data_IF_359826686573
#
_entry.id   IF_359826686573
#
_cell.length_a   1.000
_cell.length_b   1.000
_cell.length_c   1.000
_cell.angle_alpha   90.00
_cell.angle_beta   90.00
_cell.angle_gamma   90.00
#
_symmetry.space_group_name_H-M   'P 1'
#
loop_
_entity.id
_entity.type
_entity.pdbx_description
1 polymer ?
#
# COMPACT_ATOMS: atom_id res chain seq x y z
N UNK A 1 -23.42 14.36 0.15
CA UNK A 1 -22.01 14.27 -0.76
C UNK A 1 -22.12 14.17 -2.10
N UNK A 2 -21.45 15.29 -3.06
CA UNK A 2 -21.60 15.14 -4.14
C UNK A 2 -19.80 14.18 -4.59
N UNK A 3 -19.90 13.47 -5.56
CA UNK A 3 -18.43 12.83 -5.95
C UNK A 3 -18.99 13.20 -7.88
N UNK A 4 -18.17 14.12 -8.15
CA UNK A 4 -18.05 14.32 -9.61
C UNK A 4 -17.07 13.93 -10.20
N UNK A 5 -17.36 12.96 -11.26
CA UNK A 5 -15.27 12.67 -11.85
C UNK A 5 -15.52 13.28 -12.92
N UNK A 6 -14.10 14.19 -13.08
CA UNK A 6 -13.58 15.17 -14.07
C UNK A 6 -12.41 14.19 -15.35
N UNK A 7 -12.79 14.78 -16.13
CA UNK A 7 -12.06 14.54 -17.36
C UNK A 7 -10.67 14.79 -17.68
N UNK A 8 -9.96 14.89 -17.82
CA UNK A 8 -8.64 15.18 -19.18
C UNK A 8 -8.21 13.98 -19.80
N UNK A 9 -8.09 14.72 -21.27
CA UNK A 9 -7.67 14.13 -22.41
C UNK A 9 -7.94 12.61 -22.79
N UNK A 10 -9.18 12.11 -22.44
CA UNK A 10 -9.75 10.54 -22.44
C UNK A 10 -10.49 9.92 -22.15
N UNK A 11 -11.87 10.69 -21.56
CA UNK A 11 -12.69 10.03 -20.86
C UNK A 11 -13.88 10.83 -20.71
N UNK A 12 -14.68 9.65 -20.89
CA UNK A 12 -16.21 9.49 -21.12
C UNK A 12 -17.33 10.23 -20.10
N UNK A 13 -18.55 11.30 -20.24
CA UNK A 13 -19.39 11.79 -19.37
C UNK A 13 -19.06 12.07 -17.88
N UNK A 14 -19.69 13.25 -17.78
CA UNK A 14 -19.88 13.89 -16.26
C UNK A 14 -20.72 12.59 -15.82
N UNK A 15 -20.61 11.82 -14.43
CA UNK A 15 -21.32 11.34 -13.50
C UNK A 15 -21.50 11.89 -12.19
N UNK A 16 -22.20 12.20 -11.46
CA UNK A 16 -22.83 12.83 -10.61
C UNK A 16 -23.52 11.98 -9.39
N UNK A 17 -22.67 11.16 -8.25
CA UNK A 17 -23.59 10.23 -7.35
C UNK A 17 -23.85 10.96 -6.23
N UNK A 18 -25.03 10.86 -5.63
CA UNK A 18 -25.30 11.46 -4.45
C UNK A 18 -25.39 10.77 -3.19
N UNK A 19 -24.99 10.78 -2.36
CA UNK A 19 -24.82 9.54 -1.13
C UNK A 19 -25.61 10.37 -0.02
N UNK A 20 -26.10 9.76 0.62
CA UNK A 20 -26.80 10.57 2.22
C UNK A 20 -25.80 10.77 3.19
N UNK A 21 -24.67 10.12 3.15
CA UNK A 21 -23.87 10.18 4.14
C UNK A 21 -22.34 10.78 3.71
N UNK A 22 -21.33 10.95 4.47
CA UNK A 22 -20.10 10.97 4.32
C UNK A 22 -19.44 10.60 3.37
N UNK A 23 -18.22 10.62 2.35
CA UNK A 23 -17.50 9.76 1.74
C UNK A 23 -16.57 10.07 2.35
N UNK A 24 -16.16 8.54 2.81
CA UNK A 24 -14.39 8.11 3.65
C UNK A 24 -13.55 8.02 3.04
N UNK A 25 -13.82 6.90 1.71
CA UNK A 25 -12.79 6.56 0.66
C UNK A 25 -13.25 6.14 -0.57
N UNK A 26 -12.56 6.97 -1.45
CA UNK A 26 -12.95 6.19 -3.03
C UNK A 26 -11.69 5.66 -3.66
N UNK A 27 -11.77 4.21 -4.00
CA UNK A 27 -10.82 3.82 -4.57
C UNK A 27 -11.42 2.92 -5.98
N UNK A 28 -10.11 2.74 -7.42
CA UNK A 28 -10.54 2.09 -8.41
C UNK A 28 -9.55 2.31 -9.42
N UNK A 29 -9.67 1.24 -10.29
CA UNK A 29 -8.43 2.04 -11.48
C UNK A 29 -9.32 2.34 -12.74
N UNK A 30 -8.64 3.32 -13.59
CA UNK A 30 -9.29 3.52 -14.57
C UNK A 30 -8.03 3.03 -15.96
N UNK A 31 -7.43 2.41 -15.96
CA UNK A 31 -6.27 1.95 -16.76
C UNK A 31 -7.42 0.84 -17.75
N UNK A 32 -7.23 0.96 -19.01
CA UNK A 32 -7.89 0.49 -19.96
C UNK A 32 -6.54 -0.63 -20.68
N UNK A 33 -5.96 -1.54 -19.95
CA UNK A 33 -5.12 -2.44 -20.71
C UNK A 33 -6.02 -3.05 -21.57
N UNK A 34 -5.76 -3.50 -22.80
CA UNK A 34 -6.81 -3.99 -23.68
C UNK A 34 -7.46 -5.82 -23.27
N UNK A 35 -6.50 -6.19 -22.31
CA UNK A 35 -6.69 -8.10 -21.86
C UNK A 35 -7.66 -7.50 -20.40
N UNK A 36 -7.82 -6.04 -19.69
CA UNK A 36 -8.66 -6.02 -18.58
C UNK A 36 -9.71 -5.32 -18.58
N UNK A 37 -11.08 -6.26 -18.80
CA UNK A 37 -12.06 -5.03 -19.07
C UNK A 37 -12.47 -4.65 -17.47
N UNK A 38 -12.11 -5.27 -16.27
CA UNK A 38 -12.88 -4.79 -15.39
C UNK A 38 -12.62 -3.57 -14.47
N UNK A 39 -13.43 -2.10 -14.49
CA UNK A 39 -12.64 -1.52 -14.05
C UNK A 39 -14.08 -0.91 -12.93
N UNK A 40 -13.51 -0.93 -12.14
CA UNK A 40 -14.51 -0.72 -10.53
C UNK A 40 -14.39 -0.02 -9.68
N UNK A 41 -15.30 1.10 -9.61
CA UNK A 41 -15.51 2.44 -7.95
C UNK A 41 -15.36 1.40 -6.90
N UNK A 42 -14.80 1.96 -6.04
CA UNK A 42 -15.72 1.55 -4.39
C UNK A 42 -15.40 2.59 -4.06
N UNK A 43 -16.63 3.14 -3.37
CA UNK A 43 -17.19 3.54 -2.10
C UNK A 43 -17.52 3.46 -0.84
N UNK A 44 -16.85 4.07 -0.15
CA UNK A 44 -16.52 3.43 1.16
C UNK A 44 -17.61 4.58 2.07
N UNK A 45 -18.39 4.31 2.64
CA UNK A 45 -19.49 4.91 3.71
C UNK A 45 -19.14 4.85 5.46
N UNK A 46 -19.50 5.30 6.14
CA UNK A 46 -19.26 4.76 7.35
C UNK A 46 -19.46 3.39 7.63
N UNK A 47 -21.20 3.25 7.58
CA UNK A 47 -21.93 1.90 7.65
C UNK A 47 -22.30 0.66 6.37
N UNK A 48 -21.65 1.36 5.05
CA UNK A 48 -21.80 0.95 4.01
C UNK A 48 -21.02 1.03 2.97
N UNK A 49 -20.58 -0.02 1.80
CA UNK A 49 -19.60 -0.06 1.06
C UNK A 49 -20.13 -0.20 -0.39
N UNK A 50 -20.06 0.46 -1.33
CA UNK A 50 -20.74 0.43 -2.88
C UNK A 50 -19.65 0.30 -3.88
N UNK A 51 -19.78 -1.16 -4.58
CA UNK A 51 -19.34 -1.81 -5.72
C UNK A 51 -20.35 -0.69 -6.83
N UNK A 52 -19.45 -0.35 -7.93
CA UNK A 52 -19.47 0.53 -9.05
C UNK A 52 -18.80 -0.10 -10.00
N UNK A 53 -19.60 -0.60 -11.29
CA UNK A 53 -18.96 -0.93 -12.26
C UNK A 53 -18.34 0.78 -13.22
N UNK A 54 -16.93 0.93 -13.14
CA UNK A 54 -16.98 2.76 -13.77
C UNK A 54 -17.07 2.53 -15.34
N UNK A 55 -17.34 1.72 -16.02
CA UNK A 55 -17.56 1.61 -17.84
C UNK A 55 -19.35 2.18 -17.35
N UNK A 56 -20.09 1.52 -17.12
CA UNK A 56 -21.62 1.91 -17.07
C UNK A 56 -22.19 2.73 -15.98
N UNK A 57 -21.47 3.16 -15.16
CA UNK A 57 -22.17 3.61 -13.49
C UNK A 57 -22.88 2.84 -12.55
N UNK A 58 -23.06 1.59 -13.03
CA UNK A 58 -23.85 1.10 -12.01
C UNK A 58 -23.39 0.09 -10.71
N UNK A 59 -24.48 0.68 -10.02
CA UNK A 59 -23.94 -0.49 -8.67
C UNK A 59 -24.03 -1.76 -8.98
N UNK A 60 -22.90 -2.63 -8.45
CA UNK A 60 -22.76 -3.76 -8.71
C UNK A 60 -23.17 -4.64 -7.20
N UNK A 61 -23.26 -4.21 -6.33
CA UNK A 61 -23.09 -4.18 -5.31
C UNK A 61 -23.33 -3.30 -4.02
N UNK A 62 -24.02 -3.11 -3.10
CA UNK A 62 -23.80 -2.78 -2.17
C UNK A 62 -23.92 -3.90 -0.45
N UNK A 63 -22.52 -3.59 0.22
CA UNK A 63 -22.29 -3.92 1.17
C UNK A 63 -22.43 -3.36 2.92
N UNK A 64 -23.14 -3.81 3.77
CA UNK A 64 -23.24 -3.58 4.71
C UNK A 64 -22.29 -3.54 5.73
N UNK A 65 -21.33 -2.45 6.59
CA UNK A 65 -20.18 -3.13 7.03
C UNK A 65 -20.59 -2.32 8.53
N UNK A 66 -19.96 -2.80 8.96
CA UNK A 66 -19.21 -2.56 10.83
C UNK A 66 -18.76 -1.22 10.24
N UNK A 67 -18.83 -0.24 11.36
CA UNK A 67 -18.86 1.35 11.71
C UNK A 67 -17.04 1.42 11.34
N UNK A 68 -17.29 1.92 10.21
CA UNK A 68 -15.91 2.51 9.90
C UNK A 68 -15.30 3.45 9.20
N UNK A 69 -15.39 4.10 10.82
CA UNK A 69 -15.78 5.59 10.68
C UNK A 69 -13.66 6.26 10.10
N UNK A 70 -12.86 5.34 10.48
CA UNK A 70 -11.25 5.88 9.55
C UNK A 70 -11.28 5.44 7.58
N UNK A 71 -12.51 4.82 6.98
CA UNK A 71 -12.61 4.72 5.73
C UNK A 71 -11.78 3.52 5.63
N UNK A 72 -11.01 2.76 5.93
CA UNK A 72 -10.43 1.90 6.67
C UNK A 72 -10.74 0.48 4.79
N UNK A 73 -10.03 0.47 3.82
CA UNK A 73 -10.21 -0.12 3.38
C UNK A 73 -8.93 -0.57 2.42
N UNK A 74 -8.83 -2.08 1.59
CA UNK A 74 -7.88 -2.00 0.74
C UNK A 74 -8.50 -2.76 -0.73
N UNK A 75 -8.04 -2.32 -1.85
CA UNK A 75 -8.78 -2.62 -2.86
C UNK A 75 -7.19 -2.99 -3.88
N UNK A 76 -7.54 -4.22 -4.68
CA UNK A 76 -6.19 -4.66 -5.27
C UNK A 76 -6.83 -4.73 -6.93
N UNK A 77 -7.37 -3.23 -7.49
CA UNK A 77 -7.79 -3.76 -8.88
C UNK A 77 -7.19 -4.31 -10.06
N UNK A 78 -6.12 -4.43 -9.86
CA UNK A 78 -5.17 -5.10 -11.15
C UNK A 78 -5.27 -6.69 -10.52
N UNK A 79 -5.84 -7.33 -9.81
CA UNK A 79 -6.03 -8.92 -9.52
C UNK A 79 -6.86 -9.21 -10.42
N UNK A 80 -6.63 -10.44 -10.88
CA UNK A 80 -7.86 -11.43 -11.78
C UNK A 80 -9.38 -11.21 -11.18
N UNK A 81 -8.95 -11.29 -9.91
CA UNK A 81 -11.36 -11.07 -9.27
C UNK A 81 -11.27 -9.62 -8.44
N UNK A 82 -10.03 -8.89 -8.55
CA UNK A 82 -10.98 -7.50 -8.35
C UNK A 82 -10.54 -7.31 -6.49
N UNK A 83 -10.14 -8.09 -6.10
CA UNK A 83 -10.33 -8.12 -4.19
C UNK A 83 -10.62 -6.61 -3.40
N UNK A 84 -11.19 -6.99 -2.82
CA UNK A 84 -11.61 -5.65 -1.41
C UNK A 84 -11.57 -6.11 -0.32
N UNK A 85 -10.96 -5.65 0.55
CA UNK A 85 -10.86 -5.95 1.80
C UNK A 85 -11.48 -4.76 2.74
N UNK A 86 -12.56 -5.20 3.81
CA UNK A 86 -12.79 -4.15 4.37
C UNK A 86 -13.08 -4.32 5.94
N UNK A 87 -12.75 -3.68 7.08
CA UNK A 87 -13.18 -4.49 8.57
C UNK A 87 -13.85 -4.90 8.41
N UNK A 88 -14.14 -6.15 9.39
CA UNK A 88 -15.17 -7.17 9.82
C UNK A 88 -15.23 -6.84 11.54
N UNK A 89 -14.78 -6.00 11.91
CA UNK A 89 -14.72 -5.69 13.37
C UNK A 89 -14.33 -4.25 13.92
N UNK A 90 -15.08 -3.34 14.78
CA UNK A 90 -14.42 -2.37 15.07
C UNK A 90 -13.46 -2.72 16.61
N UNK A 91 -13.52 -3.67 16.97
CA UNK A 91 -12.57 -3.89 18.13
C UNK A 91 -11.59 -4.79 18.07
N UNK A 92 -12.07 -6.23 17.30
CA UNK A 92 -11.07 -7.60 17.27
C UNK A 92 -10.22 -7.35 16.14
N UNK A 93 -10.14 -6.79 15.48
CA UNK A 93 -8.95 -6.91 14.59
C UNK A 93 -9.06 -7.88 13.36
N UNK A 94 -9.89 -7.61 12.57
CA UNK A 94 -10.47 -8.62 11.36
C UNK A 94 -10.70 -8.03 9.90
N UNK A 95 -10.45 -8.25 9.26
CA UNK A 95 -10.94 -7.93 7.38
C UNK A 95 -11.53 -8.83 6.97
N UNK A 96 -12.96 -9.01 6.32
CA UNK A 96 -13.51 -9.72 5.28
C UNK A 96 -12.91 -9.56 3.72
N UNK A 97 -12.69 -10.50 3.21
CA UNK A 97 -12.23 -9.83 1.54
C UNK A 97 -13.17 -10.59 0.76
N UNK A 98 -13.62 -9.62 -0.20
CA UNK A 98 -14.40 -9.95 -1.41
C UNK A 98 -13.81 -9.90 -2.26
N UNK A 99 -14.31 -10.84 -3.48
CA UNK A 99 -13.92 -10.49 -4.68
C UNK A 99 -15.02 -9.30 -5.25
N UNK A 100 -14.56 -8.11 -6.06
CA UNK A 100 -15.05 -7.27 -6.53
C UNK A 100 -15.37 -7.34 -7.98
N UNK A 101 -15.19 -8.58 -8.83
CA UNK A 101 -15.59 -9.11 -9.49
C UNK A 101 -16.70 -9.10 -9.95
N UNK A 102 -17.57 -10.22 -8.53
CA UNK A 102 -18.55 -10.95 -8.55
C UNK A 102 -18.46 -10.48 -7.30
N UNK A 103 -19.49 -9.71 -6.23
CA UNK A 103 -19.52 -9.41 -5.07
C UNK A 103 -19.52 -10.65 -4.25
N UNK A 104 -18.37 -10.99 -4.06
CA UNK A 104 -18.85 -12.42 -3.06
C UNK A 104 -17.25 -12.75 -2.01
N UNK A 105 -18.11 -12.94 -0.91
CA UNK A 105 -17.17 -13.47 0.38
C UNK A 105 -16.30 -14.52 0.59
N UNK A 106 -15.11 -14.04 0.05
CA UNK A 106 -13.97 -15.48 0.25
C UNK A 106 -13.48 -15.66 1.67
N UNK A 107 -13.06 -14.76 2.34
CA UNK A 107 -12.72 -15.28 3.67
C UNK A 107 -12.38 -14.13 4.09
N UNK A 108 -12.36 -14.24 5.98
CA UNK A 108 -12.01 -13.57 6.78
C UNK A 108 -10.40 -13.44 7.32
N UNK A 109 -9.78 -12.94 7.50
CA UNK A 109 -8.13 -12.71 7.57
C UNK A 109 -8.21 -12.03 9.28
N UNK A 110 -8.19 -12.93 9.88
CA UNK A 110 -7.84 -12.85 11.74
C UNK A 110 -6.33 -11.57 11.21
N UNK A 111 -6.54 -10.33 11.96
CA UNK A 111 -5.46 -9.53 11.97
C UNK A 111 -5.12 -8.88 13.31
N UNK A 112 -4.81 -7.98 13.48
CA UNK A 112 -5.09 -7.12 14.98
C UNK A 112 -5.78 -5.92 15.05
N UNK A 113 -5.85 -5.17 15.32
CA UNK A 113 -6.68 -3.86 15.97
C UNK A 113 -6.02 -3.11 14.58
N UNK A 114 -7.07 -2.68 13.59
CA UNK A 114 -6.60 -2.29 12.38
C UNK A 114 -6.62 -0.67 12.25
N UNK A 115 -5.02 -0.92 11.83
CA UNK A 115 -5.04 0.94 11.54
C UNK A 115 -4.93 1.16 10.09
N UNK A 116 -4.55 0.47 8.96
CA UNK A 116 -4.17 0.66 7.68
C UNK A 116 -4.07 -1.04 7.19
N UNK A 117 -4.34 -0.99 6.09
CA UNK A 117 -4.30 -2.19 5.39
C UNK A 117 -3.96 -1.93 3.53
N UNK A 118 -3.13 -3.02 3.18
CA UNK A 118 -2.84 -2.71 1.60
C UNK A 118 -2.85 -3.67 1.21
N UNK A 119 -3.51 -4.25 -0.39
CA UNK A 119 -3.01 -5.42 -1.05
C UNK A 119 -1.83 -5.13 -1.87
N UNK A 120 -1.11 -6.13 -1.91
CA UNK A 120 -0.26 -6.21 -3.36
C UNK A 120 -0.67 -6.12 -4.76
N UNK A 121 -0.06 -5.09 -5.46
CA UNK A 121 -0.60 -5.40 -6.86
C UNK A 121 -1.41 -6.61 -7.65
N UNK A 122 -1.02 -7.37 -7.60
CA UNK A 122 -1.46 -8.46 -8.29
C UNK A 122 -2.09 -9.37 -6.87
N UNK A 123 -2.83 -8.31 -5.88
CA UNK A 123 -3.88 -9.08 -4.82
C UNK A 123 -3.43 -10.61 -4.00
N UNK A 124 -2.19 -11.06 -4.37
CA UNK A 124 -1.88 -12.28 -3.24
C UNK A 124 -1.66 -12.02 -1.74
N UNK A 125 -1.39 -10.95 -1.52
CA UNK A 125 -1.42 -10.95 -0.27
C UNK A 125 -2.05 -9.45 0.44
N UNK A 126 -2.46 -9.59 1.51
CA UNK A 126 -3.47 -8.31 2.37
C UNK A 126 -1.86 -7.96 3.42
N UNK A 127 -1.69 -6.85 3.44
CA UNK A 127 -0.83 -5.90 4.36
C UNK A 127 -1.75 -5.85 5.57
N UNK A 128 -1.29 -5.78 6.87
CA UNK A 128 -2.18 -5.04 8.00
C UNK A 128 -1.25 -4.55 8.68
N UNK A 129 -1.82 -3.37 9.61
CA UNK A 129 -0.75 -3.13 10.68
C UNK A 129 -1.90 -2.72 12.02
N UNK A 130 -0.93 -2.90 13.30
CA UNK A 130 -1.95 -2.37 14.36
C UNK A 130 -2.08 -1.50 14.63
N UNK A 131 -3.27 -1.11 15.99
CA UNK A 131 -3.15 0.10 15.99
C UNK A 131 -3.00 0.87 17.04
N UNK A 132 -1.60 0.27 17.33
CA UNK A 132 -0.49 0.63 18.17
C UNK A 132 0.58 0.64 17.32
N UNK A 133 0.40 0.11 15.69
CA UNK A 133 1.46 0.54 15.10
C UNK A 133 2.89 -0.01 15.14
N UNK A 134 2.67 -1.03 16.11
CA UNK A 134 4.07 -2.04 16.28
C UNK A 134 4.18 -3.10 15.22
N UNK A 135 2.92 -3.74 14.63
CA UNK A 135 2.84 -4.95 14.04
C UNK A 135 2.47 -4.42 12.70
N UNK A 136 3.33 -5.22 12.08
CA UNK A 136 2.77 -5.11 10.85
C UNK A 136 2.47 -6.62 10.09
N UNK A 137 1.03 -7.31 9.72
CA UNK A 137 1.11 -8.36 9.34
C UNK A 137 0.70 -8.65 7.95
N UNK A 138 1.24 -9.77 7.07
CA UNK A 138 1.04 -9.92 5.98
C UNK A 138 0.62 -11.48 5.64
N UNK A 139 -0.60 -11.68 4.92
CA UNK A 139 -1.67 -12.21 4.67
C UNK A 139 -1.61 -13.07 3.49
N UNK A 140 -1.35 -14.55 3.23
CA UNK A 140 -1.99 -15.41 1.76
C UNK A 140 -3.54 -14.76 1.40
N UNK A 141 -3.81 -14.28 0.64
CA UNK A 141 -5.53 -13.84 0.47
C UNK A 141 -6.04 -15.27 0.04
N UNK A 142 -5.77 -15.68 -1.09
CA UNK A 142 -6.31 -17.52 -1.37
C UNK A 142 -6.46 -18.18 -0.10
N UNK A 143 -5.76 -18.46 0.69
CA UNK A 143 -5.59 -19.10 1.83
C UNK A 143 -6.27 -19.13 3.15
N UNK A 144 -6.36 -17.85 3.47
CA UNK A 144 -6.80 -16.83 4.13
C UNK A 144 -5.50 -16.69 5.56
N UNK A 145 -4.36 -17.52 5.60
CA UNK A 145 -3.41 -17.55 6.39
C UNK A 145 -2.28 -16.74 6.12
N UNK A 146 -2.04 -16.37 7.93
CA UNK A 146 -0.94 -15.56 8.07
C UNK A 146 0.24 -16.19 7.10
N UNK A 147 1.12 -14.84 6.66
CA UNK A 147 2.41 -15.82 5.80
C UNK A 147 3.65 -14.81 6.71
N UNK A 148 3.56 -13.41 7.07
CA UNK A 148 4.77 -13.00 7.93
C UNK A 148 3.92 -11.73 8.81
N UNK A 149 4.86 -11.66 9.66
CA UNK A 149 4.54 -10.81 11.00
C UNK A 149 5.79 -10.15 11.52
N UNK A 150 5.81 -9.00 10.76
CA UNK A 150 7.47 -7.85 11.27
C UNK A 150 6.57 -7.01 12.47
N UNK A 151 8.18 -6.74 12.94
CA UNK A 151 7.90 -5.90 14.36
C UNK A 151 8.48 -4.39 13.86
N UNK A 152 7.65 -3.52 13.43
CA UNK A 152 7.60 -2.01 13.48
C UNK A 152 9.03 -1.69 14.23
N UNK A 153 8.77 -1.91 15.70
CA UNK A 153 9.16 -1.49 16.52
C UNK A 153 8.85 -1.45 18.18
N UNK A 154 9.64 -1.38 19.22
CA UNK A 154 9.23 -1.50 20.56
C UNK A 154 8.16 -0.72 20.59
N UNK A 155 8.30 0.57 20.17
CA UNK A 155 7.68 2.18 20.66
C UNK A 155 6.12 1.96 19.70
N UNK A 156 5.16 2.41 20.14
CA UNK A 156 3.89 2.43 19.65
C UNK A 156 4.24 4.05 18.51
N UNK A 157 3.81 3.90 17.39
CA UNK A 157 4.21 4.88 16.13
C UNK A 157 2.38 4.58 15.57
N UNK A 158 2.22 5.60 15.03
CA UNK A 158 0.40 5.63 14.32
C UNK A 158 1.28 5.22 12.84
N UNK A 159 1.00 4.19 12.22
CA UNK A 159 1.29 3.73 10.36
C UNK A 159 0.60 5.05 9.53
N UNK A 160 0.98 5.16 9.06
CA UNK A 160 0.81 6.74 8.29
C UNK A 160 0.18 6.14 6.52
N UNK A 161 1.11 5.07 5.97
CA UNK A 161 1.00 4.46 4.59
C UNK A 161 1.68 3.37 4.83
N UNK A 162 1.10 2.21 4.28
CA UNK A 162 1.80 0.82 3.48
C UNK A 162 1.79 0.95 2.05
N UNK A 163 2.85 0.77 1.52
CA UNK A 163 3.28 0.14 -0.14
C UNK A 163 3.87 -1.15 -0.43
N UNK A 164 3.65 -2.33 -0.87
CA UNK A 164 3.74 -3.49 -1.61
C UNK A 164 4.92 -2.60 -3.26
N UNK A 165 6.22 -3.30 -3.47
CA UNK A 165 6.66 -2.78 -4.78
C UNK A 165 5.77 -3.51 -5.73
N UNK A 166 5.84 -3.00 -6.72
CA UNK A 166 5.36 -3.55 -8.20
C UNK A 166 5.21 -5.24 -8.27
N UNK A 167 4.88 -6.23 -8.76
CA UNK A 167 4.87 -7.36 -8.77
C UNK A 167 5.87 -7.89 -9.76
N UNK A 168 6.35 -7.45 -10.97
CA UNK A 168 6.97 -7.15 -11.58
C UNK A 168 8.53 -7.50 -11.13
N UNK A 169 8.59 -7.15 -9.87
CA UNK A 169 10.08 -6.74 -9.48
C UNK A 169 10.62 -7.64 -8.58
N UNK A 170 11.23 -8.13 -8.58
CA UNK A 170 11.65 -9.27 -7.47
C UNK A 170 13.52 -8.69 -6.73
N UNK A 171 13.01 -8.69 -5.08
CA UNK A 171 12.10 -9.10 -4.24
C UNK A 171 10.81 -8.31 -3.69
N UNK A 172 10.30 -9.18 -3.64
CA UNK A 172 9.44 -8.59 -2.81
C UNK A 172 9.25 -7.95 -1.22
N UNK A 173 8.83 -6.56 -1.48
CA UNK A 173 9.05 -5.45 -0.46
C UNK A 173 7.49 -5.05 -0.28
N UNK A 174 7.63 -4.68 1.28
CA UNK A 174 6.84 -4.17 1.78
C UNK A 174 7.23 -2.60 2.85
N UNK A 175 6.75 -1.70 2.04
CA UNK A 175 7.37 -0.35 3.28
C UNK A 175 5.83 0.22 3.66
N UNK A 176 6.56 1.01 5.41
CA UNK A 176 5.22 1.40 5.73
C UNK A 176 6.55 2.59 6.16
N UNK A 177 5.67 3.84 6.64
CA UNK A 177 6.21 5.22 6.77
C UNK A 177 5.12 5.19 8.32
N UNK A 178 5.74 5.95 9.47
CA UNK A 178 4.88 6.05 10.19
C UNK A 178 5.49 7.69 11.19
N UNK A 179 4.57 7.97 11.93
CA UNK A 179 4.47 9.19 12.86
C UNK A 179 5.78 9.55 13.65
N UNK A 180 6.72 8.51 13.68
CA UNK A 180 8.23 8.40 14.50
C UNK A 180 9.00 9.41 13.13
N UNK A 181 8.77 9.64 11.82
CA UNK A 181 9.48 10.16 10.59
C UNK A 181 10.27 8.84 10.14
N UNK A 182 10.09 7.51 10.29
CA UNK A 182 11.08 6.83 9.85
C UNK A 182 10.01 5.88 9.16
N UNK A 183 10.92 5.54 8.01
CA UNK A 183 10.31 4.53 6.89
C UNK A 183 11.01 2.74 7.21
N UNK A 184 10.12 2.19 7.28
CA UNK A 184 10.67 0.79 7.72
C UNK A 184 9.82 -0.18 6.50
N UNK A 185 11.11 -0.51 5.58
CA UNK A 185 11.44 -2.03 5.10
C UNK A 185 11.30 -2.92 5.04
N UNK A 186 10.23 -4.26 4.55
CA UNK A 186 9.92 -5.37 5.15
C UNK A 186 10.21 -6.28 3.73
N UNK A 187 11.25 -7.33 3.81
CA UNK A 187 11.48 -8.25 2.82
C UNK A 187 10.43 -9.37 2.83
N UNK A 188 9.77 -10.28 2.10
CA UNK A 188 8.86 -10.97 1.60
C UNK A 188 9.67 -12.42 1.66
N UNK A 189 10.98 -12.56 0.93
CA UNK A 189 11.72 -13.91 0.24
C UNK A 189 12.03 -14.84 1.01
N UNK A 190 11.48 -15.94 1.30
CA UNK A 190 12.18 -16.86 2.19
C UNK A 190 13.76 -17.39 1.61
N UNK A 191 14.04 -17.24 0.58
CA UNK A 191 15.25 -17.36 0.29
C UNK A 191 16.32 -16.86 0.99
N UNK A 192 15.66 -15.32 1.41
CA UNK A 192 16.45 -14.73 2.48
C UNK A 192 16.95 -15.34 3.78
N UNK A 193 15.49 -16.23 4.15
CA UNK A 193 15.83 -16.61 5.27
C UNK A 193 16.48 -18.14 5.39
N UNK A 194 16.24 -19.12 4.51
CA UNK A 194 16.72 -20.38 4.16
C UNK A 194 19.12 -20.12 4.31
N UNK A 195 19.51 -19.05 3.83
CA UNK A 195 20.85 -19.13 3.60
C UNK A 195 21.29 -18.77 4.88
N UNK A 196 21.19 -18.28 5.87
CA UNK A 196 21.29 -18.09 7.01
C UNK A 196 21.07 -19.15 8.45
N UNK A 197 20.21 -19.76 8.22
CA UNK A 197 19.90 -21.03 9.32
C UNK A 197 20.65 -21.84 9.02
N UNK A 198 21.77 -22.30 7.87
CA UNK A 198 22.81 -23.31 7.71
C UNK A 198 24.12 -22.38 8.68
N UNK A 199 24.02 -21.70 9.08
CA UNK A 199 25.13 -20.92 10.30
C UNK A 199 24.65 -20.45 11.72
N UNK A 200 23.76 -21.25 12.35
CA UNK A 200 23.22 -20.73 13.61
C UNK A 200 22.59 -22.18 13.70
N UNK A 201 23.40 -23.19 14.20
CA UNK A 201 23.56 -24.30 14.66
C UNK A 201 23.24 -24.24 16.07
N UNK A 202 22.50 -23.65 16.92
CA UNK A 202 22.00 -23.74 17.68
C UNK A 202 20.81 -22.68 18.14
N UNK A 203 19.91 -23.80 18.17
CA UNK A 203 18.69 -23.21 18.68
C UNK A 203 17.41 -24.29 18.43
N UNK A 204 17.01 -25.18 19.68
CA UNK A 204 16.22 -26.02 20.01
C UNK A 204 14.81 -25.56 19.97
N UNK A 205 14.19 -26.45 18.79
CA UNK A 205 12.99 -26.99 19.06
C UNK A 205 11.83 -25.52 19.74
N UNK A 206 11.45 -25.20 18.11
CA UNK A 206 9.89 -24.56 18.59
C UNK A 206 9.21 -24.20 17.09
N UNK A 207 8.19 -24.82 17.13
CA UNK A 207 7.28 -25.19 15.46
C UNK A 207 7.55 -23.60 15.10
N UNK A 208 7.97 -23.80 13.26
CA UNK A 208 8.34 -22.75 12.71
C UNK A 208 7.16 -22.00 12.11
N UNK A 209 6.47 -21.06 12.68
CA UNK A 209 5.66 -20.13 12.16
C UNK A 209 5.44 -18.90 12.98
N UNK A 210 6.57 -18.86 13.68
CA UNK A 210 6.32 -17.55 14.64
C UNK A 210 7.80 -16.87 14.79
N UNK A 211 8.32 -17.53 14.62
CA UNK A 211 9.88 -16.82 14.56
C UNK A 211 10.51 -16.40 13.28
N UNK A 212 10.15 -16.78 12.46
CA UNK A 212 11.40 -16.15 11.24
C UNK A 212 10.50 -14.60 10.76
N UNK A 213 9.33 -14.12 11.12
CA UNK A 213 9.06 -12.81 11.00
C UNK A 213 9.31 -11.60 12.11
N UNK A 214 10.12 -12.11 13.39
CA UNK A 214 10.64 -11.44 13.97
C UNK A 214 12.37 -11.23 14.11
N UNK A 215 12.78 -11.75 12.87
CA UNK A 215 14.18 -11.72 12.44
C UNK A 215 14.42 -10.45 11.60
N UNK A 216 15.51 -9.38 12.56
CA UNK A 216 16.17 -8.37 11.91
C UNK A 216 16.64 -8.16 10.90
N UNK A 217 16.79 -9.38 10.50
CA UNK A 217 17.50 -9.86 8.86
C UNK A 217 16.84 -8.98 7.84
N UNK A 218 15.51 -9.44 7.99
CA UNK A 218 14.18 -8.65 6.59
C UNK A 218 13.92 -7.58 6.97
N UNK A 219 14.14 -6.60 8.01
CA UNK A 219 13.45 -5.34 8.33
C UNK A 219 14.86 -4.09 8.15
N UNK A 220 14.77 -3.32 7.54
CA UNK A 220 15.37 -2.57 7.23
C UNK A 220 14.42 -0.83 7.70
N UNK A 221 15.37 -0.19 8.45
CA UNK A 221 14.69 0.85 9.37
C UNK A 221 15.76 2.20 8.65
N UNK A 222 15.07 3.03 8.21
CA UNK A 222 15.60 4.42 7.67
C UNK A 222 14.98 5.62 8.56
N UNK A 223 15.47 6.37 9.38
CA UNK A 223 15.18 7.30 10.29
C UNK A 223 15.37 8.81 9.51
N UNK A 224 14.59 9.36 10.26
CA UNK A 224 14.53 10.81 9.50
C UNK A 224 13.90 10.85 7.85
N UNK A 225 13.43 10.44 7.29
CA UNK A 225 12.83 9.98 6.05
C UNK A 225 11.53 11.43 5.81
N UNK A 226 11.27 11.38 7.12
CA UNK A 226 10.10 12.32 6.75
C UNK A 226 10.28 13.34 8.09
N UNK A 227 9.59 14.41 8.40
CA UNK A 227 9.70 14.89 9.94
C UNK A 227 8.52 14.25 10.57
N UNK A 228 8.82 13.85 11.97
CA UNK A 228 8.02 13.21 12.61
C UNK A 228 6.50 14.29 12.97
N UNK A 229 5.78 13.22 12.82
CA UNK A 229 3.92 13.28 13.07
C UNK A 229 3.68 14.59 11.72
N UNK A 230 4.40 14.62 10.96
CA UNK A 230 3.68 14.68 9.21
C UNK A 230 3.48 13.95 8.73
N UNK A 231 1.98 13.48 8.54
CA UNK A 231 1.24 12.87 7.59
C UNK A 231 1.61 12.78 6.11
N UNK A 232 2.30 11.17 6.09
CA UNK A 232 2.70 10.82 4.63
C UNK A 232 2.08 9.58 3.84
N UNK A 233 1.84 9.92 2.60
CA UNK A 233 1.76 8.59 1.74
C UNK A 233 2.76 8.21 1.34
N UNK A 234 2.66 6.91 0.69
CA UNK A 234 4.19 6.39 0.07
C UNK A 234 3.88 5.56 -1.15
N UNK A 235 4.80 5.33 -2.45
CA UNK A 235 4.47 4.59 -3.10
C UNK A 235 5.84 3.60 -3.36
N UNK A 236 6.07 2.42 -3.30
CA UNK A 236 7.49 1.74 -4.28
C UNK A 236 7.27 2.04 -5.83
N UNK A 237 8.03 2.70 -6.67
CA UNK A 237 8.80 2.85 -7.72
C UNK A 237 8.82 1.47 -8.31
N UNK A 238 9.85 0.76 -7.86
CA UNK A 238 10.56 -0.20 -8.50
C UNK A 238 11.70 -0.64 -7.61
N UNK A 239 11.57 -1.82 -7.87
CA UNK A 239 13.04 -2.61 -7.05
C UNK A 239 13.91 -3.25 -7.83
N UNK A 240 15.16 -2.90 -8.49
CA UNK A 240 16.02 -3.37 -9.04
C UNK A 240 16.84 -4.30 -8.48
N UNK A 241 17.13 -5.55 -9.21
CA UNK A 241 17.63 -6.22 -8.50
C UNK A 241 19.50 -6.31 -9.47
N UNK A 242 20.74 -5.40 -8.75
CA UNK A 242 21.93 -5.53 -9.59
C UNK A 242 22.57 -6.88 -9.45
N UNK A 243 22.53 -7.65 -10.27
CA UNK A 243 23.62 -8.62 -10.42
C UNK A 243 24.70 -8.70 -10.67
N UNK A 244 25.48 -7.79 -11.17
CA UNK A 244 26.52 -7.36 -11.73
C UNK A 244 27.80 -6.88 -11.34
N UNK A 245 28.03 -6.37 -10.09
CA UNK A 245 28.95 -5.82 -9.37
C UNK A 245 28.73 -6.18 -7.96
N UNK A 246 30.32 -6.31 -7.39
CA UNK A 246 30.79 -5.86 -6.07
C UNK A 246 31.01 -4.82 -5.46
N UNK A 247 30.71 -3.60 -6.48
CA UNK A 247 30.66 -2.12 -5.82
C UNK A 247 29.47 -1.07 -5.36
N UNK A 248 28.32 -2.13 -5.86
CA UNK A 248 27.33 -1.22 -6.09
C UNK A 248 26.04 -2.05 -5.15
N UNK A 249 24.96 -1.62 -4.56
CA UNK A 249 24.62 -2.54 -3.64
C UNK A 249 23.71 -3.56 -4.76
N UNK A 250 23.06 -4.54 -4.20
CA UNK A 250 23.05 -5.64 -4.88
C UNK A 250 21.35 -5.34 -5.00
N UNK A 251 20.49 -4.41 -4.27
CA UNK A 251 19.31 -4.35 -4.45
C UNK A 251 19.21 -2.92 -4.51
N UNK A 252 18.46 -2.22 -5.27
CA UNK A 252 18.22 -1.08 -5.53
C UNK A 252 16.36 -0.92 -5.37
N UNK A 253 16.01 0.06 -4.68
CA UNK A 253 14.73 0.39 -4.17
C UNK A 253 14.27 1.90 -4.43
N UNK A 254 13.09 2.22 -5.36
CA UNK A 254 13.05 3.41 -5.34
C UNK A 254 11.53 3.90 -5.02
N UNK A 255 11.33 4.91 -4.06
CA UNK A 255 10.49 5.19 -3.46
C UNK A 255 10.35 6.45 -3.47
N UNK A 256 8.79 6.96 -3.05
CA UNK A 256 8.40 8.23 -3.65
C UNK A 256 7.03 8.76 -2.16
N UNK A 257 7.45 9.70 -1.56
CA UNK A 257 6.80 10.04 -0.40
C UNK A 257 5.96 11.11 -0.64
N UNK A 258 5.01 11.55 -0.79
CA UNK A 258 4.69 12.59 -0.35
C UNK A 258 4.14 12.81 1.04
N UNK A 259 4.02 14.22 1.02
CA UNK A 259 3.72 15.17 2.82
C UNK A 259 2.86 15.45 2.77
N UNK A 260 2.13 15.89 3.84
CA UNK A 260 0.50 16.68 3.86
C UNK A 260 0.84 17.98 3.89
N UNK A 261 2.46 18.25 4.50
CA UNK A 261 3.07 19.85 4.17
C UNK A 261 3.25 20.22 2.77
N UNK A 262 3.16 19.41 1.79
CA UNK A 262 2.60 19.70 0.42
C UNK A 262 4.25 19.13 -0.23
N UNK A 263 5.05 18.64 0.06
CA UNK A 263 6.36 18.01 -0.55
C UNK A 263 6.24 16.20 -0.99
N UNK A 264 6.78 16.55 -2.63
CA UNK A 264 7.10 15.34 -3.10
C UNK A 264 8.69 14.98 -2.91
N UNK A 265 9.36 13.91 -2.33
CA UNK A 265 10.79 13.10 -2.09
C UNK A 265 11.10 11.47 -2.83
N UNK A 266 11.79 11.98 -3.32
CA UNK A 266 11.74 10.33 -4.03
C UNK A 266 13.32 9.87 -3.81
N UNK A 267 13.23 9.14 -2.73
CA UNK A 267 14.14 7.97 -1.96
C UNK A 267 15.09 7.13 -3.12
N UNK A 268 15.99 7.07 -3.16
CA UNK A 268 17.28 5.57 -3.47
C UNK A 268 17.78 5.04 -2.19
N UNK A 269 17.16 3.61 -1.75
CA UNK A 269 17.12 3.04 -1.08
C UNK A 269 17.93 2.16 -1.74
N UNK A 270 19.74 1.62 -1.46
CA UNK A 270 20.60 0.55 -1.74
C UNK A 270 20.47 -0.71 -0.63
N UNK A 271 20.41 -1.67 -1.29
CA UNK A 271 20.69 -2.90 0.14
C UNK A 271 21.78 -3.80 -0.67
N UNK A 272 22.58 -3.94 0.47
CA UNK A 272 23.97 -4.78 -0.45
C UNK A 272 23.91 -6.21 0.05
N UNK A 273 24.74 -7.10 -0.34
CA UNK A 273 24.38 -8.73 -0.49
C UNK A 273 25.13 -8.66 1.22
N UNK A 274 25.51 -8.33 1.88
CA UNK A 274 25.72 -8.08 3.62
C UNK A 274 24.39 -7.48 4.05
N UNK A 275 23.39 -7.55 3.39
CA UNK A 275 22.47 -6.72 3.76
C UNK A 275 22.23 -5.61 5.07
N UNK A 276 23.33 -4.38 4.20
CA UNK A 276 23.36 -3.38 4.83
C UNK A 276 22.98 -2.54 3.86
N UNK A 277 21.78 -1.47 4.81
CA UNK A 277 20.73 -0.46 3.69
C UNK A 277 21.40 0.51 4.02
N UNK A 278 21.53 1.40 2.56
CA UNK A 278 22.30 2.89 2.62
C UNK A 278 21.18 3.51 1.68
N UNK A 279 20.85 4.80 2.20
CA UNK A 279 20.01 5.78 1.06
C UNK A 279 20.16 7.16 0.45
N UNK A 280 19.47 7.40 -0.27
CA UNK A 280 19.94 8.53 -0.65
C UNK A 280 18.31 10.00 -0.93
N UNK A 281 18.49 10.40 -0.55
CA UNK A 281 17.35 11.71 -0.83
C UNK A 281 17.80 12.39 -2.66
N UNK A 282 17.17 11.60 -3.75
CA UNK A 282 17.18 12.18 -4.76
C UNK A 282 16.52 13.36 -5.22
N UNK A 283 15.69 13.48 -5.34
CA UNK A 283 14.81 14.52 -5.32
C UNK A 283 13.88 15.00 -4.21
N UNK A 284 13.82 16.54 -4.18
CA UNK A 284 12.57 17.13 -3.09
C UNK A 284 12.10 18.13 -3.90
N UNK A 285 10.58 18.61 -4.43
CA UNK A 285 10.07 19.71 -4.79
C UNK A 285 8.94 19.98 -3.58
N UNK A 286 8.28 21.20 -3.59
CA UNK A 286 7.18 21.06 -2.92
C UNK A 286 5.99 21.39 -4.41
N UNK A 287 4.71 20.56 -3.77
CA UNK A 287 4.07 20.61 -4.83
C UNK A 287 3.42 21.92 -4.93
N UNK A 288 3.20 22.65 -3.86
CA UNK A 288 2.21 23.62 -3.49
C UNK A 288 2.98 25.14 -4.64
N UNK A 289 4.14 25.11 -4.65
CA UNK A 289 4.89 25.88 -5.25
C UNK A 289 4.98 25.69 -7.39
N UNK A 290 4.73 24.54 -7.11
CA UNK A 290 4.58 23.76 -8.58
C UNK A 290 3.19 24.73 -9.27
N UNK A 291 2.47 25.83 -8.65
CA UNK A 291 1.09 26.52 -8.95
C UNK A 291 1.55 27.49 -9.26
N UNK A 292 2.48 28.15 -9.11
CA UNK A 292 2.67 29.96 -8.85
C UNK A 292 3.07 30.19 -10.48
N UNK A 293 3.49 29.38 -11.38
CA UNK A 293 3.18 29.50 -13.11
C UNK A 293 2.40 29.94 -13.78
N UNK A 294 1.62 30.87 -13.54
CA UNK A 294 1.13 30.75 -14.38
C UNK A 294 1.23 30.96 -15.74
N UNK A 295 0.46 29.87 -17.00
CA UNK A 295 0.73 30.09 -18.05
C UNK A 295 0.62 31.21 -18.79
N UNK A 296 2.30 32.01 -19.18
CA UNK A 296 1.77 32.91 -19.99
C UNK A 296 1.19 32.70 -21.39
N UNK A 297 -0.21 32.92 -21.53
CA UNK A 297 -0.28 33.26 -22.80
C UNK A 297 0.26 33.94 -23.60
N UNK A 298 0.91 33.52 -24.76
CA UNK A 298 1.76 34.15 -25.60
C UNK A 298 0.70 34.95 -26.70
N UNK A 299 0.30 36.18 -25.69
CA UNK A 299 -0.43 37.01 -27.08
C UNK A 299 0.58 37.06 -28.33
N UNK A 300 0.20 36.74 -29.15
CA UNK A 300 -0.18 37.12 -30.72
C UNK A 300 -0.55 38.47 -31.08
N UNK A 301 1.09 39.07 -31.42
CA UNK A 301 0.48 40.86 -31.69
C UNK A 301 0.20 40.43 -33.09
N UNK A 302 -0.75 40.26 -34.15
CA UNK A 302 -0.96 40.63 -35.57
C UNK A 302 -1.13 41.69 -35.54
N UNK A 303 0.02 42.14 -36.73
CA UNK A 303 0.03 44.15 -37.14
C UNK A 303 -0.76 43.74 -38.42
#
# INVERSE_FOLDING_TARGET
MNLCMFAGLGGFNIVEMLFGTNLLAIVGTGEQSSNHIMCRLVVVLQDRTFVYDLNSTTILDEIETVPNTKGLCAFAPNSEECYLALPASTSKGSALVYKASKPELICQVICCSLSAMVFSLNGMYLATASEKGTMIRVHLVAQATKSHSFRRGTYPSTIYSLAFSPSVDLPDVLVATSSSGSLHMFFLDASRNARRQANTLFSSVIPGSVTDALDPANHHVIHNVVTADIKSCLAVHSVENSQNSSKFPSLKTVIYIVTHNGYFREYLIGTTKSNESSWLLEREFNLLDAYSGSPKQNELHID
#
